data_IF_936087452543
#
_entry.id   IF_936087452543
#
_cell.length_a   1.000
_cell.length_b   1.000
_cell.length_c   1.000
_cell.angle_alpha   90.00
_cell.angle_beta   90.00
_cell.angle_gamma   90.00
#
_symmetry.space_group_name_H-M   'P 1'
#
loop_
_entity.id
_entity.type
_entity.pdbx_description
1 polymer ?
#
# COMPACT_ATOMS: atom_id res chain seq x y z
N UNK A 1 8.35 -30.45 -13.82
CA UNK A 1 8.75 -30.80 -12.40
C UNK A 1 9.29 -30.21 -11.34
N UNK A 2 10.63 -30.59 -12.60
CA UNK A 2 11.95 -30.19 -11.79
C UNK A 2 12.16 -28.25 -11.70
N UNK A 3 11.38 -27.45 -12.65
CA UNK A 3 11.06 -26.20 -12.60
C UNK A 3 10.41 -25.85 -11.08
N UNK A 4 9.25 -26.44 -11.05
CA UNK A 4 8.44 -25.91 -10.13
C UNK A 4 8.92 -26.28 -8.67
N UNK A 5 9.49 -27.30 -8.41
CA UNK A 5 10.29 -27.85 -7.43
C UNK A 5 11.74 -26.44 -7.11
N UNK A 6 12.71 -26.04 -8.24
CA UNK A 6 13.14 -24.96 -7.74
C UNK A 6 12.49 -23.79 -7.41
N UNK A 7 11.23 -23.45 -8.05
CA UNK A 7 10.72 -22.29 -7.49
C UNK A 7 10.18 -22.34 -6.22
N UNK A 8 9.74 -23.68 -5.54
CA UNK A 8 9.78 -23.94 -3.91
C UNK A 8 10.97 -23.40 -3.28
N UNK A 9 11.75 -23.88 -3.51
CA UNK A 9 13.18 -23.60 -2.89
C UNK A 9 13.91 -22.06 -2.93
N UNK A 10 13.04 -21.41 -3.90
CA UNK A 10 13.81 -19.71 -4.18
C UNK A 10 13.55 -19.02 -2.66
N UNK A 11 14.17 -18.16 -2.06
CA UNK A 11 14.35 -17.56 -0.73
C UNK A 11 12.93 -17.12 -0.86
N UNK A 12 12.05 -16.64 0.27
CA UNK A 12 10.19 -16.02 0.17
C UNK A 12 11.41 -14.38 0.19
N UNK A 13 11.20 -13.50 -1.36
CA UNK A 13 10.92 -12.78 -1.46
C UNK A 13 9.76 -11.94 -1.29
N UNK A 14 9.91 -10.96 -0.57
CA UNK A 14 8.33 -10.00 -0.31
C UNK A 14 8.66 -8.60 -0.89
N UNK A 15 7.96 -8.42 -1.67
CA UNK A 15 7.83 -7.25 -2.29
C UNK A 15 7.54 -5.66 -1.54
N UNK A 16 8.27 -5.11 -0.98
CA UNK A 16 7.49 -4.12 -0.09
C UNK A 16 7.90 -2.67 -0.87
N UNK A 17 6.96 -1.63 -0.73
CA UNK A 17 6.71 -0.06 -0.66
C UNK A 17 7.35 0.46 0.78
N UNK A 18 8.22 1.60 0.28
CA UNK A 18 8.77 2.10 1.13
C UNK A 18 8.03 3.44 1.37
N UNK A 19 7.11 3.77 2.60
CA UNK A 19 6.61 5.02 2.55
C UNK A 19 7.03 6.02 2.79
N UNK A 20 7.26 7.53 1.84
CA UNK A 20 7.76 8.49 2.04
C UNK A 20 6.88 9.85 2.48
N UNK A 21 6.08 9.66 2.83
CA UNK A 21 5.37 11.00 3.61
C UNK A 21 5.74 11.52 4.79
N UNK A 22 6.41 10.56 5.63
CA UNK A 22 7.26 10.70 7.15
C UNK A 22 8.23 10.04 7.16
N UNK A 23 9.01 9.41 5.87
CA UNK A 23 10.01 8.57 6.58
C UNK A 23 11.16 9.16 4.97
N UNK A 24 12.46 8.24 5.25
CA UNK A 24 13.24 8.12 4.05
C UNK A 24 13.36 6.82 3.78
N UNK A 25 13.86 6.56 2.56
CA UNK A 25 14.75 5.18 2.14
C UNK A 25 15.49 5.14 3.40
N UNK A 26 16.87 5.47 3.51
CA UNK A 26 17.17 5.79 4.08
C UNK A 26 17.43 5.26 5.43
N UNK A 27 16.37 6.05 5.97
CA UNK A 27 16.14 5.46 7.58
C UNK A 27 15.65 4.07 7.83
N UNK A 28 14.94 3.66 6.91
CA UNK A 28 13.70 2.48 6.72
C UNK A 28 15.06 1.72 6.42
N UNK A 29 16.05 1.56 5.65
CA UNK A 29 16.88 0.59 5.25
C UNK A 29 18.15 0.42 6.68
N UNK A 30 18.22 1.38 7.43
CA UNK A 30 18.91 1.33 8.52
C UNK A 30 17.79 0.30 9.54
N UNK A 31 17.06 0.90 9.85
CA UNK A 31 16.18 0.20 10.48
C UNK A 31 15.93 -1.34 9.87
N UNK A 32 15.71 -1.98 9.04
CA UNK A 32 16.00 -2.86 8.63
C UNK A 32 17.18 -3.61 8.60
N UNK A 33 17.58 -3.30 7.95
CA UNK A 33 19.86 -3.66 8.28
C UNK A 33 20.28 -3.97 10.01
N UNK A 34 19.39 -3.14 10.83
CA UNK A 34 19.85 -3.51 12.25
C UNK A 34 19.12 -4.31 12.53
N UNK A 35 18.00 -5.19 12.05
CA UNK A 35 17.45 -6.60 12.38
C UNK A 35 18.31 -7.55 11.33
N UNK A 36 18.88 -7.44 10.63
CA UNK A 36 19.44 -8.29 9.71
C UNK A 36 18.83 -8.55 8.44
N UNK A 37 17.96 -7.89 8.28
CA UNK A 37 16.73 -8.08 7.22
C UNK A 37 17.76 -7.17 5.80
N UNK A 38 17.35 -7.70 4.70
CA UNK A 38 18.22 -7.31 3.79
C UNK A 38 17.28 -6.48 2.78
N UNK A 39 17.51 -5.22 2.32
CA UNK A 39 16.62 -4.51 0.99
C UNK A 39 17.71 -4.93 -0.47
N UNK A 40 17.03 -5.85 -1.37
CA UNK A 40 17.19 -5.39 -3.19
C UNK A 40 16.41 -4.45 -3.76
N UNK A 41 16.83 -4.02 -4.71
CA UNK A 41 16.16 -2.26 -5.11
C UNK A 41 15.03 -3.21 -5.79
N UNK A 42 13.57 -3.17 -6.04
CA UNK A 42 12.67 -3.61 -7.41
C UNK A 42 12.71 -2.76 -8.64
N UNK A 43 12.43 -3.26 -9.60
CA UNK A 43 12.47 -2.32 -10.82
C UNK A 43 11.27 -1.72 -10.82
N UNK A 44 11.52 -0.48 -11.66
CA UNK A 44 10.26 0.81 -12.45
C UNK A 44 10.48 2.13 -11.23
N UNK A 45 10.53 1.62 -9.70
CA UNK A 45 9.98 2.22 -8.73
C UNK A 45 10.65 2.68 -7.97
N UNK A 46 11.40 3.96 -7.79
CA UNK A 46 12.22 4.13 -6.51
C UNK A 46 12.61 3.95 -5.04
N UNK A 47 10.31 3.52 -4.87
CA UNK A 47 10.34 3.61 -3.52
C UNK A 47 10.08 1.98 -3.14
N UNK A 48 10.15 1.43 -4.51
CA UNK A 48 9.67 -0.25 -4.29
C UNK A 48 11.13 -1.70 -4.10
N UNK A 49 11.22 -2.11 -3.43
CA UNK A 49 12.65 -3.31 -2.84
C UNK A 49 12.01 -4.44 -2.26
N UNK A 50 12.60 -5.51 -2.82
CA UNK A 50 12.63 -6.80 -2.77
C UNK A 50 13.17 -6.72 -0.69
N UNK A 51 12.33 -7.57 0.14
CA UNK A 51 12.81 -7.76 1.60
C UNK A 51 13.22 -9.00 1.28
N UNK A 52 14.47 -9.32 2.07
CA UNK A 52 15.12 -10.76 2.31
C UNK A 52 15.77 -11.00 3.61
N UNK A 53 15.90 -12.07 4.52
CA UNK A 53 16.72 -12.15 5.24
C UNK A 53 15.82 -11.57 7.08
N UNK A 54 14.79 -12.13 7.01
CA UNK A 54 13.71 -12.07 7.71
C UNK A 54 13.01 -13.24 8.54
N UNK A 55 12.58 -13.21 9.68
CA UNK A 55 12.23 -13.92 10.37
C UNK A 55 10.29 -14.23 9.93
N UNK A 56 10.00 -12.89 11.09
CA UNK A 56 8.84 -12.82 10.05
C UNK A 56 8.86 -10.53 9.73
N UNK A 57 7.71 -10.44 8.94
CA UNK A 57 6.99 -8.99 8.90
C UNK A 57 6.70 -8.59 10.27
N UNK A 58 6.19 -9.18 11.21
CA UNK A 58 5.10 -8.29 11.99
C UNK A 58 6.12 -8.45 12.89
N UNK A 59 7.38 -8.85 13.21
CA UNK A 59 8.88 -8.49 14.17
C UNK A 59 9.61 -7.49 14.33
N UNK A 60 9.38 -6.70 12.29
CA UNK A 60 10.42 -5.79 12.00
C UNK A 60 10.01 -4.19 12.75
N UNK A 61 10.68 -3.96 12.79
CA UNK A 61 10.33 -2.38 13.66
C UNK A 61 10.03 -1.32 12.74
N UNK A 62 10.56 -1.31 11.56
CA UNK A 62 10.14 -0.59 10.85
C UNK A 62 8.64 -1.00 9.87
N UNK A 63 8.39 -2.22 10.06
CA UNK A 63 7.13 -2.81 9.75
C UNK A 63 6.14 -1.90 10.81
N UNK A 64 6.59 -2.44 12.15
CA UNK A 64 5.40 -2.07 13.68
C UNK A 64 5.18 -0.24 13.32
N UNK A 65 6.22 0.57 12.77
CA UNK A 65 5.86 1.87 12.99
C UNK A 65 5.79 2.69 11.56
N UNK A 66 5.31 1.55 10.81
CA UNK A 66 4.42 1.79 9.26
C UNK A 66 5.23 2.08 8.07
N UNK A 67 6.44 1.95 8.15
CA UNK A 67 7.36 2.94 7.58
C UNK A 67 7.19 2.05 6.00
N UNK A 68 7.00 0.74 6.00
CA UNK A 68 6.97 0.22 4.84
C UNK A 68 5.23 -0.75 4.78
N UNK A 69 4.67 -0.58 3.47
CA UNK A 69 3.53 -1.58 3.06
C UNK A 69 4.16 -3.14 1.92
N UNK A 70 3.58 -4.08 2.22
CA UNK A 70 3.94 -5.06 1.32
C UNK A 70 2.85 -4.76 0.57
N UNK A 71 3.53 -4.53 -1.01
CA UNK A 71 2.38 -4.60 -1.89
C UNK A 71 3.52 -4.79 -3.12
N UNK A 72 2.83 -5.46 -4.11
CA UNK A 72 3.53 -5.84 -5.80
C UNK A 72 3.63 -4.50 -6.28
N UNK A 73 5.18 -4.87 -6.75
CA UNK A 73 5.24 -3.70 -8.18
C UNK A 73 4.17 -3.11 -8.84
N UNK A 74 3.16 -4.35 -9.40
CA UNK A 74 2.07 -4.07 -10.66
C UNK A 74 0.95 -3.34 -9.71
N UNK A 75 0.45 -3.62 -8.05
CA UNK A 75 -0.23 -2.73 -7.74
C UNK A 75 0.06 -1.66 -7.25
N UNK A 76 1.39 -0.96 -6.90
CA UNK A 76 2.22 0.23 -7.12
C UNK A 76 2.11 0.90 -7.98
N UNK A 77 1.94 0.16 -9.54
CA UNK A 77 1.69 0.92 -10.53
C UNK A 77 0.30 1.85 -10.75
N UNK A 78 -0.71 1.08 -10.52
CA UNK A 78 -1.62 2.44 -10.07
C UNK A 78 -2.02 3.36 -9.29
N UNK A 79 -1.27 3.60 -8.50
CA UNK A 79 -0.89 5.04 -7.93
C UNK A 79 0.01 5.91 -8.41
N UNK A 80 1.09 4.88 -9.00
CA UNK A 80 2.13 6.07 -9.83
C UNK A 80 1.29 6.45 -10.77
N UNK A 81 0.29 5.60 -12.03
CA UNK A 81 0.35 5.99 -12.65
C UNK A 81 -1.21 6.88 -12.31
N UNK A 82 -2.01 7.28 -12.04
CA UNK A 82 -2.61 8.06 -11.48
C UNK A 82 -2.37 9.33 -10.90
N UNK A 83 -1.32 8.87 -10.21
CA UNK A 83 -0.43 10.76 -9.79
C UNK A 83 -1.17 11.30 -8.76
N UNK A 84 -2.15 11.34 -8.31
CA UNK A 84 -2.59 11.84 -7.37
C UNK A 84 -1.65 13.19 -6.38
N UNK A 85 -1.95 14.39 -6.59
CA UNK A 85 -1.39 15.46 -6.16
C UNK A 85 -2.18 15.69 -4.55
N UNK A 86 -0.98 16.27 -3.63
CA UNK A 86 -1.41 17.33 -2.62
C UNK A 86 -3.03 18.20 -2.91
N UNK A 87 -3.77 17.68 -1.78
CA UNK A 87 -5.36 18.60 -1.85
C UNK A 87 -6.26 17.65 -2.49
N UNK A 88 -5.78 16.71 -3.42
CA UNK A 88 -6.53 16.19 -4.45
C UNK A 88 -7.99 15.19 -3.54
N UNK A 89 -8.98 14.76 -4.12
CA UNK A 89 -9.92 13.70 -3.48
C UNK A 89 -9.96 12.95 -4.70
N UNK A 90 -9.79 11.56 -3.49
CA UNK A 90 -9.18 10.33 -4.18
C UNK A 90 -10.31 9.75 -3.64
N UNK A 91 -10.62 8.67 -4.77
CA UNK A 91 -11.76 7.86 -4.48
C UNK A 91 -11.52 6.04 -4.95
N UNK A 92 -11.46 5.18 -4.04
CA UNK A 92 -10.94 3.71 -3.62
C UNK A 92 -11.73 2.60 -3.54
N UNK A 93 -12.42 2.28 -4.94
CA UNK A 93 -13.97 1.81 -4.42
C UNK A 93 -13.62 0.50 -3.98
N UNK A 94 -12.30 -0.47 -4.20
CA UNK A 94 -12.33 -1.71 -3.23
C UNK A 94 -11.00 -2.12 -2.87
N UNK A 95 -10.63 -1.41 -2.24
CA UNK A 95 -9.19 -0.79 -1.89
C UNK A 95 -8.81 -1.61 -0.53
N UNK A 96 -9.40 -2.86 0.11
CA UNK A 96 -8.64 -3.93 1.02
C UNK A 96 -7.88 -4.23 0.29
N UNK A 97 -6.73 -4.48 1.21
CA UNK A 97 -5.93 -4.09 2.81
C UNK A 97 -5.80 -2.80 2.90
N UNK A 98 -5.62 -1.72 1.76
CA UNK A 98 -5.51 -0.45 1.56
C UNK A 98 -4.20 -0.60 1.02
N UNK A 99 -3.91 -1.17 0.22
CA UNK A 99 -1.76 -0.84 0.02
C UNK A 99 -2.15 0.22 -1.44
N UNK A 100 -2.72 0.48 -2.17
CA UNK A 100 -3.25 1.78 -3.02
C UNK A 100 -3.66 3.00 -2.47
N UNK A 101 -4.49 2.81 -1.68
CA UNK A 101 -4.96 4.30 -1.10
C UNK A 101 -3.92 4.48 -0.07
N UNK A 102 -2.78 4.03 0.83
CA UNK A 102 -2.17 4.09 1.10
C UNK A 102 -0.66 5.19 0.37
N UNK A 103 -0.66 3.97 -0.68
CA UNK A 103 0.37 4.42 -2.10
C UNK A 103 -0.13 5.80 -2.78
N UNK A 104 -1.57 6.21 -2.60
CA UNK A 104 -2.11 7.57 -3.24
C UNK A 104 -1.93 8.42 -1.97
N UNK A 105 -2.50 8.39 -0.70
CA UNK A 105 -1.88 9.00 0.23
C UNK A 105 -0.70 9.30 0.52
N UNK A 106 0.76 9.05 0.45
CA UNK A 106 1.77 8.99 -0.01
C UNK A 106 2.15 9.95 -0.85
N UNK A 107 1.43 10.09 -2.43
CA UNK A 107 2.41 10.61 -3.14
C UNK A 107 1.31 11.80 -2.49
N UNK A 108 0.00 11.79 -2.43
CA UNK A 108 -0.47 13.21 -1.87
C UNK A 108 0.27 13.82 -0.58
N UNK A 109 1.45 13.30 -0.15
CA UNK A 109 1.98 13.98 1.43
C UNK A 109 1.14 14.21 2.11
N UNK A 110 -0.03 13.15 2.63
CA UNK A 110 -0.93 13.48 3.59
C UNK A 110 -2.15 14.32 3.65
N UNK A 111 -2.14 15.19 2.38
CA UNK A 111 -2.89 16.13 2.03
C UNK A 111 -4.25 15.91 1.34
N UNK A 112 -5.16 16.56 1.64
CA UNK A 112 -6.75 15.72 0.70
C UNK A 112 -7.13 15.35 1.46
N UNK A 113 -7.83 14.29 0.72
CA UNK A 113 -8.62 12.87 0.73
C UNK A 113 -8.50 11.61 0.00
N UNK A 114 -8.67 10.20 0.78
CA UNK A 114 -8.74 9.71 0.24
C UNK A 114 -9.75 8.24 0.73
N UNK A 115 -11.14 8.40 0.47
CA UNK A 115 -12.36 7.52 0.48
C UNK A 115 -12.03 6.50 0.45
N UNK A 116 -11.81 5.49 1.06
CA UNK A 116 -10.88 4.09 0.63
C UNK A 116 -12.24 3.19 0.95
N UNK A 117 -12.95 2.22 0.17
CA UNK A 117 -13.71 1.74 0.12
C UNK A 117 -13.59 0.13 0.60
N UNK A 118 -14.71 -0.63 0.90
CA UNK A 118 -14.81 -2.25 0.40
C UNK A 118 -16.34 -2.43 1.52
N UNK A 119 -16.57 -3.63 0.21
CA UNK A 119 -17.88 -4.09 0.53
C UNK A 119 -18.38 -4.12 1.90
N UNK A 120 -17.56 -4.96 2.80
CA UNK A 120 -17.47 -5.63 4.37
C UNK A 120 -16.76 -5.01 5.02
N UNK A 121 -17.51 -5.52 6.55
CA UNK A 121 -16.69 -4.48 7.31
C UNK A 121 -15.35 -4.66 7.66
N UNK A 122 -15.39 -6.54 7.70
CA UNK A 122 -13.92 -6.97 7.80
C UNK A 122 -12.95 -6.58 6.62
N UNK A 123 -13.19 -6.47 6.06
CA UNK A 123 -12.41 -5.54 4.87
C UNK A 123 -11.84 -4.44 5.01
N UNK A 124 -13.14 -3.60 5.64
CA UNK A 124 -12.68 -2.26 6.39
C UNK A 124 -11.36 -2.05 7.10
N UNK A 125 -11.91 -3.22 8.40
CA UNK A 125 -11.01 -3.18 9.31
C UNK A 125 -9.33 -3.51 8.96
N UNK A 126 -9.24 -4.21 8.21
CA UNK A 126 -7.74 -4.24 7.63
C UNK A 126 -7.71 -3.21 6.72
N UNK A 127 -8.35 -2.08 5.88
CA UNK A 127 -8.11 -0.54 5.81
C UNK A 127 -7.62 0.10 6.79
N UNK A 128 -8.13 0.33 7.93
CA UNK A 128 -8.51 0.50 9.52
C UNK A 128 -6.91 0.60 10.03
N UNK A 129 -6.55 -0.74 10.03
CA UNK A 129 -5.50 -1.16 10.82
C UNK A 129 -4.31 -0.71 10.01
N UNK A 130 -4.23 -0.92 8.25
CA UNK A 130 -3.04 -0.48 7.79
C UNK A 130 -3.22 1.23 7.58
N UNK A 131 -4.08 1.51 7.71
CA UNK A 131 -4.14 3.62 7.98
C UNK A 131 -3.18 3.87 9.28
N UNK A 132 -3.75 3.51 10.48
CA UNK A 132 -3.11 3.80 11.97
C UNK A 132 -1.64 3.07 11.73
N UNK A 133 -1.38 1.98 11.52
CA UNK A 133 -0.08 1.69 11.21
C UNK A 133 0.76 2.42 10.35
N UNK A 134 0.61 2.97 9.21
CA UNK A 134 0.88 3.95 8.47
C UNK A 134 1.02 5.67 9.13
N UNK A 135 0.25 5.57 10.32
CA UNK A 135 0.23 7.06 10.73
C UNK A 135 -0.37 7.75 9.94
N UNK A 136 -1.31 7.71 8.80
CA UNK A 136 -1.77 8.76 7.72
C UNK A 136 -3.14 9.28 8.16
N UNK A 137 -3.53 10.53 7.75
CA UNK A 137 -4.37 11.16 8.44
C UNK A 137 -5.51 11.61 7.23
N UNK A 138 -5.22 11.53 5.97
CA UNK A 138 -6.07 11.65 5.20
C UNK A 138 -6.62 10.35 4.24
N UNK A 139 -6.70 9.40 4.13
CA UNK A 139 -7.45 8.27 4.12
C UNK A 139 -8.45 7.77 5.43
N UNK A 140 -9.76 7.93 4.77
CA UNK A 140 -10.71 7.17 5.39
C UNK A 140 -11.43 6.29 5.12
N UNK A 141 -11.71 5.16 5.92
CA UNK A 141 -12.01 3.94 5.68
C UNK A 141 -13.86 3.95 5.48
N UNK A 142 -14.07 3.18 4.77
CA UNK A 142 -15.40 3.16 4.64
C UNK A 142 -16.16 1.55 4.08
N UNK A 143 -17.25 1.42 4.45
CA UNK A 143 -18.24 0.55 4.33
C UNK A 143 -18.77 1.13 2.78
N UNK A 144 -18.51 0.48 1.84
CA UNK A 144 -19.56 0.83 0.84
C UNK A 144 -19.69 -0.46 -0.42
N UNK A 145 -20.82 -0.38 -0.94
CA UNK A 145 -21.26 -1.23 -2.08
C UNK A 145 -20.62 -0.66 -3.43
N UNK A 146 -19.55 -1.28 -4.33
CA UNK A 146 -18.77 -0.16 -5.73
C UNK A 146 -19.81 -0.62 -6.66
N UNK A 147 -21.25 -0.90 -6.58
CA UNK A 147 -22.00 -1.31 -7.09
C UNK A 147 -23.40 -0.11 -7.14
N UNK A 148 -23.46 0.35 -6.08
CA UNK A 148 -24.23 1.14 -5.78
C UNK A 148 -23.83 3.17 -6.39
N UNK A 149 -24.45 3.29 -7.34
CA UNK A 149 -24.31 4.92 -7.21
C UNK A 149 -24.14 6.20 -5.90
N UNK A 150 -22.73 6.68 -5.95
CA UNK A 150 -22.72 7.56 -5.47
C UNK A 150 -23.08 9.04 -5.66
N UNK A 151 -24.04 9.36 -5.45
CA UNK A 151 -24.62 11.12 -5.72
C UNK A 151 -23.53 11.81 -5.21
N UNK A 152 -22.98 11.65 -3.83
CA UNK A 152 -22.26 12.65 -3.30
C UNK A 152 -20.40 12.49 -4.17
N UNK A 153 -20.50 11.90 -4.46
CA UNK A 153 -19.21 11.48 -5.35
C UNK A 153 -19.12 12.31 -6.68
N UNK A 154 -20.76 12.33 -7.65
CA UNK A 154 -20.52 12.89 -9.00
C UNK A 154 -19.99 14.23 -9.04
N UNK A 155 -18.78 13.81 -9.85
CA UNK A 155 -17.95 15.45 -10.41
C UNK A 155 -17.38 16.12 -9.15
N UNK A 156 -16.87 14.96 -7.85
CA UNK A 156 -15.66 15.64 -7.05
C UNK A 156 -14.77 14.61 -6.99
N UNK A 157 -14.42 13.67 -7.11
CA UNK A 157 -13.14 12.67 -7.47
C UNK A 157 -12.24 13.55 -8.84
N UNK A 158 -10.72 13.73 -8.23
CA UNK A 158 -10.07 13.53 -9.29
C UNK A 158 -9.44 12.64 -9.53
N UNK A 159 -9.21 12.00 -8.83
CA UNK A 159 -8.97 10.63 -8.66
C UNK A 159 -9.71 9.23 -8.65
N UNK A 160 -9.97 8.31 -9.52
CA UNK A 160 -10.59 6.86 -9.12
C UNK A 160 -9.71 6.19 -9.06
N UNK A 161 -9.50 4.82 -8.07
CA UNK A 161 -9.03 3.92 -8.53
C UNK A 161 -10.34 2.79 -7.84
N UNK A 162 -10.53 1.97 -9.29
CA UNK A 162 -11.34 0.79 -9.60
C UNK A 162 -10.25 -0.62 -9.77
N UNK A 163 -10.16 -1.22 -8.61
CA UNK A 163 -9.29 -2.24 -8.48
C UNK A 163 -10.00 -3.55 -8.64
N UNK A 164 -11.39 -3.96 -8.88
CA UNK A 164 -11.92 -4.34 -8.78
C UNK A 164 -11.33 -6.19 -9.06
N UNK A 165 -12.52 -6.79 -7.93
CA UNK A 165 -12.38 -8.75 -7.65
C UNK A 165 -12.64 -9.14 -9.23
N UNK A 166 -11.65 -9.95 -9.53
CA UNK A 166 -11.73 -10.92 -11.32
C UNK A 166 -13.04 -11.99 -10.15
N UNK A 167 -14.21 -12.57 -10.90
CA UNK A 167 -14.91 -13.46 -10.68
C UNK A 167 -14.65 -14.60 -11.47
#
# INVERSE_FOLDING_TARGET
AETMMADFLKEKQVTIRINRWNNTIEETKKSLESQEAELEKAPYLGEAFYLKNFETIASLNAFQEGRFQIQDVSSMMAAHLADPKPGDQVLDLCAAPGGKSLHAADKMRNQGCVEARDLTEYKVDLIRENVQRAGVSCVVPKVKDAEQLDAEWIGKADVVIADLPCT
#
